data_IF_748422349284
#
_entry.id   IF_748422349284
#
_cell.length_a   1.000
_cell.length_b   1.000
_cell.length_c   1.000
_cell.angle_alpha   90.00
_cell.angle_beta   90.00
_cell.angle_gamma   90.00
#
_symmetry.space_group_name_H-M   'P 1'
#
loop_
_entity.id
_entity.type
_entity.pdbx_description
1 polymer ?
#
# COMPACT_ATOMS: atom_id res chain seq x y z
N UNK A 1 -16.44 42.17 -22.15
CA UNK A 1 -16.95 41.35 -22.97
C UNK A 1 -18.41 40.93 -22.19
N UNK A 2 -19.66 41.47 -23.23
CA UNK A 2 -21.05 40.97 -22.07
C UNK A 2 -21.54 39.72 -22.29
N UNK A 3 -21.65 38.60 -20.97
CA UNK A 3 -21.86 37.59 -21.42
C UNK A 3 -22.92 36.94 -22.16
N UNK A 4 -23.25 36.52 -23.63
CA UNK A 4 -24.28 36.09 -24.05
C UNK A 4 -25.42 35.66 -23.34
N UNK A 5 -25.35 34.78 -22.32
CA UNK A 5 -26.18 34.54 -21.35
C UNK A 5 -27.93 35.78 -21.07
N UNK A 6 -26.58 36.86 -20.48
CA UNK A 6 -27.42 37.90 -19.72
C UNK A 6 -27.44 38.52 -20.41
N UNK A 7 -26.79 39.11 -22.05
CA UNK A 7 -27.26 40.15 -22.65
C UNK A 7 -28.61 40.97 -22.95
N UNK A 8 -29.66 40.12 -23.38
CA UNK A 8 -31.24 39.96 -23.47
C UNK A 8 -32.05 40.11 -22.22
N UNK A 9 -31.30 40.38 -20.81
CA UNK A 9 -32.03 40.66 -19.46
C UNK A 9 -31.81 41.97 -19.26
N UNK A 10 -33.37 43.08 -19.03
CA UNK A 10 -33.46 43.82 -18.64
C UNK A 10 -32.89 44.03 -16.62
N UNK A 11 -31.69 44.57 -16.74
CA UNK A 11 -31.57 45.25 -15.57
C UNK A 11 -30.04 44.41 -14.67
N UNK A 12 -29.51 44.27 -15.74
CA UNK A 12 -28.63 43.72 -15.27
C UNK A 12 -26.97 45.03 -15.42
N UNK A 13 -25.86 45.25 -14.61
CA UNK A 13 -25.18 46.10 -14.81
C UNK A 13 -24.03 45.40 -15.18
N UNK A 14 -23.73 46.51 -15.99
CA UNK A 14 -22.41 45.95 -17.01
C UNK A 14 -21.52 46.89 -17.01
N UNK A 15 -21.49 47.78 -16.24
CA UNK A 15 -20.04 48.68 -15.77
C UNK A 15 -19.63 48.78 -14.46
N UNK A 16 -20.19 47.68 -13.76
CA UNK A 16 -19.79 47.17 -12.17
C UNK A 16 -18.89 46.71 -12.10
N UNK A 17 -18.02 46.96 -11.23
CA UNK A 17 -16.73 45.77 -11.00
C UNK A 17 -17.29 44.46 -10.47
N UNK A 18 -17.21 43.38 -10.75
CA UNK A 18 -17.67 42.43 -10.37
C UNK A 18 -17.65 41.85 -8.68
N UNK A 19 -16.56 42.36 -8.61
CA UNK A 19 -16.00 42.08 -7.09
C UNK A 19 -15.74 43.21 -6.82
N UNK A 20 -16.24 43.83 -5.26
CA UNK A 20 -16.01 44.57 -4.01
C UNK A 20 -15.31 44.08 -3.49
N UNK A 21 -14.02 44.19 -2.60
CA UNK A 21 -12.92 44.03 -2.04
C UNK A 21 -12.29 44.85 -1.52
N UNK A 22 -11.53 44.41 0.05
CA UNK A 22 -10.51 45.32 0.42
C UNK A 22 -9.65 44.77 -0.20
N UNK A 23 -8.59 45.28 0.07
CA UNK A 23 -7.30 45.86 -0.68
C UNK A 23 -6.12 44.60 0.09
N UNK A 24 -5.80 43.57 -0.85
CA UNK A 24 -5.44 42.19 -0.07
C UNK A 24 -3.77 42.89 0.90
N UNK A 25 -4.16 42.71 2.11
CA UNK A 25 -3.29 42.79 2.97
C UNK A 25 -1.79 41.92 2.98
N UNK A 26 -0.83 42.06 3.04
CA UNK A 26 0.16 40.82 2.84
C UNK A 26 -0.31 39.72 4.02
N UNK A 27 -0.10 38.57 3.98
CA UNK A 27 -0.74 37.39 4.87
C UNK A 27 0.44 37.07 5.56
N UNK A 28 2.07 37.85 5.21
CA UNK A 28 2.84 37.48 6.00
C UNK A 28 3.11 38.08 7.47
N UNK A 29 1.88 39.29 7.90
CA UNK A 29 1.49 39.23 9.03
C UNK A 29 0.87 38.22 10.38
N UNK A 30 0.34 37.51 9.33
CA UNK A 30 -0.46 36.39 10.00
C UNK A 30 0.18 35.42 10.54
N UNK A 31 1.26 34.76 10.33
CA UNK A 31 1.74 33.74 10.52
C UNK A 31 2.98 33.88 12.00
N UNK A 32 2.56 34.77 13.12
CA UNK A 32 3.08 34.36 14.40
C UNK A 32 3.12 32.84 14.64
N UNK A 33 3.97 32.03 14.31
CA UNK A 33 3.93 30.91 15.11
C UNK A 33 4.10 31.27 16.39
N UNK A 34 3.17 30.86 17.39
CA UNK A 34 3.05 30.77 19.15
C UNK A 34 3.93 29.12 18.96
N UNK A 35 5.36 29.56 19.30
CA UNK A 35 6.01 28.61 20.04
C UNK A 35 5.90 29.13 21.36
N UNK A 36 5.36 27.53 21.63
CA UNK A 36 5.49 27.71 23.38
C UNK A 36 6.62 27.62 24.07
N UNK A 37 6.88 28.63 24.99
CA UNK A 37 8.55 29.13 24.93
C UNK A 37 8.93 28.21 26.04
N UNK A 38 10.14 27.87 25.80
CA UNK A 38 10.86 26.85 26.51
C UNK A 38 10.69 26.93 27.63
N UNK A 39 10.13 26.83 29.12
CA UNK A 39 10.11 27.00 30.09
C UNK A 39 11.28 25.84 30.91
N UNK A 40 11.90 26.53 31.75
CA UNK A 40 13.24 25.86 32.70
C UNK A 40 12.59 24.88 33.35
N UNK A 41 11.15 24.81 34.01
CA UNK A 41 10.31 23.77 34.21
C UNK A 41 9.83 22.65 33.75
N UNK A 42 10.43 22.60 32.28
CA UNK A 42 9.53 21.48 31.41
C UNK A 42 10.87 20.72 30.55
N UNK A 43 11.17 19.87 30.93
CA UNK A 43 11.97 18.82 30.28
C UNK A 43 11.49 18.05 28.68
N UNK A 44 11.90 18.83 27.57
CA UNK A 44 11.48 18.42 26.34
C UNK A 44 12.18 17.14 26.10
N UNK A 45 12.19 16.24 26.28
CA UNK A 45 12.79 14.64 25.57
C UNK A 45 12.70 14.79 23.89
N UNK A 46 13.33 14.46 23.66
CA UNK A 46 13.34 14.14 22.34
C UNK A 46 13.01 12.40 22.30
N UNK A 47 12.30 11.76 21.79
CA UNK A 47 11.97 10.30 21.64
C UNK A 47 12.06 10.00 20.20
N UNK A 48 13.02 9.23 19.73
CA UNK A 48 13.40 8.45 18.71
C UNK A 48 12.82 7.25 18.40
N UNK A 49 11.54 7.20 17.10
CA UNK A 49 10.52 6.00 17.61
C UNK A 49 12.11 4.74 17.15
N UNK A 50 13.06 4.77 16.18
CA UNK A 50 14.16 3.92 15.86
C UNK A 50 15.14 3.63 17.02
N UNK A 51 15.57 4.47 18.15
CA UNK A 51 16.40 4.11 18.84
C UNK A 51 15.40 3.34 20.15
N UNK A 52 13.84 3.90 20.47
CA UNK A 52 12.96 3.24 21.37
C UNK A 52 12.91 1.29 20.38
N UNK A 53 12.67 1.69 19.24
CA UNK A 53 12.68 -0.02 19.06
C UNK A 53 14.15 -1.03 19.03
N UNK A 54 14.93 0.03 19.26
CA UNK A 54 16.58 -0.90 19.13
C UNK A 54 16.13 -1.28 20.09
N UNK A 55 15.78 -0.32 21.70
CA UNK A 55 16.18 -0.53 22.67
C UNK A 55 14.65 -2.12 23.34
N UNK A 56 14.00 -2.45 22.51
CA UNK A 56 13.21 -2.89 22.93
C UNK A 56 12.97 -4.33 21.94
N UNK A 57 13.64 -3.74 20.96
CA UNK A 57 13.69 -5.29 19.69
C UNK A 57 14.21 -6.20 20.83
N UNK A 58 13.89 -7.63 20.64
CA UNK A 58 14.42 -8.49 21.22
C UNK A 58 14.07 -8.78 22.41
N UNK A 59 13.17 -8.01 23.60
CA UNK A 59 12.51 -7.74 24.53
C UNK A 59 11.29 -8.84 24.36
N UNK A 60 11.09 -9.75 24.88
CA UNK A 60 9.30 -10.55 24.73
C UNK A 60 8.87 -10.42 26.19
N UNK A 61 7.04 -9.99 26.83
CA UNK A 61 6.81 -9.96 27.38
C UNK A 61 6.40 -11.54 27.50
N UNK A 62 5.98 -12.19 28.75
CA UNK A 62 5.17 -13.37 28.89
C UNK A 62 3.29 -12.59 29.34
N UNK A 63 2.20 -13.23 28.71
CA UNK A 63 0.97 -12.95 29.20
C UNK A 63 0.51 -14.06 29.69
N UNK A 64 0.73 -15.62 29.90
CA UNK A 64 0.54 -16.63 29.58
C UNK A 64 -0.19 -16.48 31.86
N UNK A 65 0.26 -15.28 32.49
CA UNK A 65 -0.50 -15.49 34.14
C UNK A 65 -0.66 -14.39 34.40
N UNK A 66 -0.95 -13.58 33.68
CA UNK A 66 -1.20 -11.96 34.06
C UNK A 66 -2.98 -11.64 34.28
N UNK A 67 -3.13 -11.58 36.06
CA UNK A 67 -4.25 -10.96 36.42
C UNK A 67 -3.98 -10.32 37.29
N UNK A 68 -4.93 -9.07 36.85
CA UNK A 68 -5.30 -7.71 37.35
C UNK A 68 -6.50 -8.03 38.02
N UNK A 69 -7.16 -8.83 38.31
CA UNK A 69 -8.19 -8.89 38.83
C UNK A 69 -7.82 -8.51 40.57
N UNK A 70 -8.72 -8.28 41.35
CA UNK A 70 -8.29 -7.73 42.66
C UNK A 70 -9.09 -9.15 43.61
N UNK A 71 -9.23 -10.38 43.11
CA UNK A 71 -8.88 -11.41 44.11
C UNK A 71 -8.02 -11.87 44.94
N UNK A 72 -8.31 -11.88 46.09
CA UNK A 72 -7.69 -12.19 47.18
C UNK A 72 -7.08 -13.22 47.13
N UNK A 73 -5.68 -14.04 46.33
CA UNK A 73 -5.28 -15.48 46.40
C UNK A 73 -4.02 -15.65 47.45
N UNK A 74 -3.36 -16.43 47.34
CA UNK A 74 -2.37 -16.94 48.22
C UNK A 74 -0.98 -16.60 48.08
N UNK A 75 -1.03 -16.73 46.52
CA UNK A 75 0.71 -16.35 45.41
C UNK A 75 0.79 -15.07 45.40
N UNK A 76 1.50 -14.16 45.60
CA UNK A 76 1.63 -12.85 44.97
C UNK A 76 1.66 -12.51 43.47
N UNK A 77 0.57 -11.84 43.09
CA UNK A 77 0.00 -11.64 41.48
C UNK A 77 1.62 -10.60 41.29
N UNK A 78 2.44 -11.00 40.38
CA UNK A 78 3.17 -10.75 39.59
C UNK A 78 2.32 -9.86 37.98
N UNK A 79 2.54 -9.03 37.37
CA UNK A 79 2.41 -8.41 36.02
C UNK A 79 2.68 -9.44 34.56
N UNK A 80 3.03 -8.84 34.15
CA UNK A 80 4.42 -9.05 33.26
C UNK A 80 5.39 -9.43 33.22
N UNK A 81 5.42 -10.68 33.13
CA UNK A 81 7.01 -11.28 33.77
C UNK A 81 7.84 -11.14 32.24
N UNK A 82 9.10 -10.45 32.68
CA UNK A 82 9.76 -10.57 32.04
C UNK A 82 11.08 -11.79 32.19
N UNK A 83 10.60 -12.74 30.68
CA UNK A 83 11.42 -13.71 31.17
C UNK A 83 12.82 -13.65 30.77
N UNK A 84 14.15 -13.17 31.62
CA UNK A 84 15.30 -13.07 31.35
C UNK A 84 15.61 -14.53 31.67
N UNK A 85 16.71 -15.22 30.73
CA UNK A 85 16.76 -16.67 31.00
C UNK A 85 17.52 -17.18 32.21
N UNK A 86 16.34 -17.56 32.87
CA UNK A 86 16.28 -18.22 33.98
C UNK A 86 16.22 -19.66 33.75
N UNK A 87 17.00 -20.44 35.02
CA UNK A 87 16.99 -21.72 35.50
C UNK A 87 15.61 -22.28 35.81
N UNK A 88 14.72 -22.55 35.35
CA UNK A 88 13.07 -22.97 35.81
C UNK A 88 13.58 -23.67 37.38
N UNK A 89 13.13 -23.31 38.86
CA UNK A 89 13.07 -23.45 39.94
C UNK A 89 11.82 -25.04 39.86
N UNK A 90 12.79 -25.88 41.18
CA UNK A 90 12.38 -26.95 41.35
C UNK A 90 10.59 -27.24 41.18
N UNK A 91 10.12 -27.99 40.10
CA UNK A 91 8.89 -28.19 40.19
C UNK A 91 7.81 -27.88 38.93
N UNK A 92 8.22 -27.27 38.21
CA UNK A 92 7.47 -26.97 36.65
C UNK A 92 8.16 -27.92 35.37
N UNK A 93 7.57 -28.19 34.79
CA UNK A 93 7.56 -29.26 33.61
C UNK A 93 8.55 -28.26 32.13
N UNK A 94 9.96 -28.88 32.30
CA UNK A 94 11.02 -28.40 31.25
C UNK A 94 9.69 -28.43 29.71
N UNK A 95 10.33 -27.54 28.92
CA UNK A 95 9.98 -27.70 27.19
C UNK A 95 11.29 -28.64 26.62
N UNK A 96 11.12 -29.10 25.85
CA UNK A 96 12.03 -30.33 25.33
C UNK A 96 13.61 -29.37 24.91
N UNK A 97 13.81 -27.84 24.28
CA UNK A 97 14.37 -27.41 24.19
C UNK A 97 15.12 -26.42 25.02
N UNK A 98 14.83 -26.13 26.35
CA UNK A 98 15.28 -26.07 27.69
C UNK A 98 15.85 -27.11 27.82
N UNK A 99 15.56 -28.48 28.29
CA UNK A 99 15.56 -29.58 28.19
C UNK A 99 17.35 -30.08 27.60
N UNK A 100 17.08 -29.62 26.60
CA UNK A 100 18.51 -29.75 25.40
C UNK A 100 19.72 -28.44 26.11
N UNK A 101 19.51 -27.52 26.09
CA UNK A 101 20.25 -26.93 26.68
C UNK A 101 20.92 -26.71 28.43
N UNK A 102 19.88 -27.13 29.28
CA UNK A 102 20.20 -27.80 30.40
C UNK A 102 21.57 -28.47 30.34
N UNK A 103 20.68 -29.74 29.63
CA UNK A 103 21.62 -30.77 29.30
C UNK A 103 23.13 -30.33 28.79
N UNK A 104 23.37 -29.63 27.87
CA UNK A 104 24.51 -28.82 27.49
C UNK A 104 25.41 -28.28 28.61
N UNK A 105 24.62 -27.33 29.08
CA UNK A 105 25.15 -26.84 30.86
C UNK A 105 25.77 -28.03 31.35
N UNK A 106 25.11 -28.75 32.14
CA UNK A 106 25.30 -30.27 32.90
C UNK A 106 26.54 -30.53 32.51
N UNK A 107 26.76 -31.04 30.85
CA UNK A 107 27.14 -32.05 30.69
C UNK A 107 28.90 -31.56 30.23
N UNK A 108 28.76 -29.64 30.37
CA UNK A 108 29.74 -29.36 30.10
C UNK A 108 30.32 -29.06 31.81
N UNK A 109 29.34 -28.46 32.73
CA UNK A 109 30.32 -28.75 34.18
C UNK A 109 30.81 -30.17 34.63
N UNK A 110 30.18 -31.30 33.69
CA UNK A 110 30.77 -32.23 34.20
C UNK A 110 31.90 -32.78 33.60
N UNK A 111 32.36 -32.38 32.42
CA UNK A 111 33.79 -32.10 31.56
C UNK A 111 34.71 -31.47 32.82
N UNK A 112 34.14 -30.28 33.01
CA UNK A 112 34.91 -29.53 33.84
C UNK A 112 35.59 -30.09 35.23
N UNK A 113 34.33 -30.46 35.91
CA UNK A 113 34.61 -31.41 37.00
C UNK A 113 35.48 -32.63 36.95
N UNK A 114 35.26 -33.66 35.99
CA UNK A 114 36.11 -34.77 35.48
C UNK A 114 37.98 -33.87 35.04
N UNK A 115 37.72 -33.20 34.57
CA UNK A 115 39.08 -32.58 34.11
C UNK A 115 39.98 -31.91 35.55
N UNK A 116 39.13 -31.37 36.12
CA UNK A 116 39.93 -31.18 37.79
C UNK A 116 40.26 -32.46 38.29
N UNK A 117 39.24 -33.49 38.62
CA UNK A 117 39.91 -34.80 39.40
C UNK A 117 40.93 -35.18 38.21
N UNK A 118 41.17 -34.83 37.02
CA UNK A 118 42.17 -35.53 36.11
C UNK A 118 43.62 -34.61 37.10
N UNK A 119 43.23 -33.21 37.26
CA UNK A 119 44.25 -32.53 37.14
C UNK A 119 44.90 -33.11 39.15
N UNK A 120 43.66 -33.43 39.83
CA UNK A 120 44.29 -33.11 41.36
C UNK A 120 44.43 -34.46 41.52
N UNK A 121 44.46 -35.85 41.07
CA UNK A 121 44.74 -37.12 40.68
C UNK A 121 44.53 -37.70 42.17
N UNK A 122 43.41 -37.40 42.44
CA UNK A 122 42.92 -38.12 43.88
C UNK A 122 42.55 -39.58 43.52
N UNK A 123 42.89 -40.44 43.61
CA UNK A 123 42.68 -42.19 43.20
C UNK A 123 40.96 -42.69 44.42
N UNK A 124 39.76 -41.83 43.27
CA UNK A 124 38.66 -42.31 44.22
C UNK A 124 38.89 -43.67 44.11
N UNK A 125 38.67 -44.78 45.30
CA UNK A 125 38.84 -45.70 46.19
C UNK A 125 37.80 -46.45 46.03
N UNK A 126 37.71 -47.22 45.01
CA UNK A 126 36.55 -48.81 44.08
C UNK A 126 36.32 -48.30 43.04
N UNK A 127 36.77 -49.67 42.49
CA UNK A 127 36.05 -50.44 41.06
C UNK A 127 35.34 -49.05 39.81
N UNK A 128 36.29 -48.00 40.31
CA UNK A 128 35.43 -46.70 38.97
C UNK A 128 36.38 -46.44 37.91
N UNK A 129 36.03 -46.67 36.97
CA UNK A 129 36.90 -46.64 35.50
C UNK A 129 37.77 -44.91 36.04
N UNK A 130 39.10 -44.97 35.41
CA UNK A 130 40.13 -44.02 35.67
C UNK A 130 39.62 -42.33 34.95
N UNK A 131 39.73 -41.41 36.24
CA UNK A 131 39.40 -40.01 35.27
C UNK A 131 39.84 -40.18 34.52
N UNK A 132 40.20 -40.00 33.19
CA UNK A 132 41.01 -40.49 31.77
C UNK A 132 39.91 -41.11 30.87
N UNK A 133 39.07 -42.22 31.31
CA UNK A 133 37.87 -42.81 30.68
C UNK A 133 36.89 -41.85 30.93
N UNK A 134 36.28 -41.57 32.08
CA UNK A 134 35.68 -40.91 32.19
C UNK A 134 35.29 -39.63 31.24
N UNK A 135 36.61 -38.55 31.10
CA UNK A 135 36.75 -37.66 29.92
C UNK A 135 36.10 -37.96 28.72
N UNK A 136 36.97 -39.11 28.07
CA UNK A 136 36.57 -39.67 26.90
C UNK A 136 34.86 -39.94 27.00
N UNK A 137 34.12 -40.72 27.60
CA UNK A 137 33.23 -41.27 27.98
C UNK A 137 31.84 -39.52 27.87
N UNK A 138 32.46 -38.72 28.55
CA UNK A 138 31.99 -37.11 28.92
C UNK A 138 31.73 -37.07 27.53
N UNK A 139 33.03 -37.07 26.42
CA UNK A 139 33.12 -36.24 25.53
C UNK A 139 32.70 -36.47 24.68
N UNK A 140 32.46 -38.37 24.59
CA UNK A 140 31.62 -38.89 23.68
C UNK A 140 29.97 -38.78 23.76
N UNK A 141 29.66 -38.08 25.18
CA UNK A 141 27.87 -37.97 25.10
C UNK A 141 27.88 -36.62 24.33
N UNK A 142 28.69 -35.43 24.86
CA UNK A 142 28.95 -34.22 24.30
C UNK A 142 28.65 -34.65 22.90
N UNK A 143 29.78 -34.95 21.92
CA UNK A 143 29.57 -35.22 20.73
C UNK A 143 27.96 -35.95 20.06
N UNK A 144 27.80 -36.63 20.93
CA UNK A 144 26.27 -37.84 20.53
C UNK A 144 25.13 -36.15 20.83
N UNK A 145 25.14 -35.79 21.72
CA UNK A 145 24.16 -34.77 22.07
C UNK A 145 24.08 -33.64 21.36
N UNK A 146 25.45 -33.23 20.60
CA UNK A 146 25.54 -32.25 19.19
C UNK A 146 25.29 -33.25 17.81
N UNK A 147 25.04 -34.60 17.72
CA UNK A 147 24.79 -34.98 16.53
C UNK A 147 23.07 -35.21 15.81
N UNK A 148 22.77 -35.31 17.95
CA UNK A 148 21.31 -35.01 17.71
C UNK A 148 20.74 -33.55 17.34
N UNK A 149 21.62 -32.47 16.85
CA UNK A 149 21.13 -31.23 16.29
C UNK A 149 20.06 -31.87 14.69
N UNK A 150 19.31 -31.83 14.55
CA UNK A 150 18.27 -32.23 14.00
C UNK A 150 18.95 -31.89 12.38
N UNK A 151 19.73 -31.80 11.78
CA UNK A 151 19.93 -30.93 10.31
C UNK A 151 20.26 -32.91 9.88
N UNK A 152 21.11 -33.72 9.89
CA UNK A 152 21.98 -35.13 9.66
C UNK A 152 20.03 -35.65 9.28
N UNK A 153 18.94 -35.75 9.96
CA UNK A 153 17.78 -36.47 9.33
C UNK A 153 16.84 -36.29 8.50
N UNK A 154 17.63 -34.45 7.25
CA UNK A 154 16.77 -34.03 6.28
C UNK A 154 17.48 -33.89 5.43
N UNK A 155 18.66 -34.72 5.43
CA UNK A 155 19.04 -35.32 4.01
C UNK A 155 20.01 -34.05 2.78
N UNK A 156 21.08 -34.13 2.40
CA UNK A 156 22.00 -33.30 1.84
C UNK A 156 21.04 -33.61 0.33
N UNK A 157 20.39 -34.71 0.19
CA UNK A 157 19.82 -34.78 -1.49
C UNK A 157 18.50 -34.17 -1.73
N UNK A 158 17.66 -34.03 -0.55
CA UNK A 158 16.53 -32.64 -0.96
C UNK A 158 17.30 -31.48 -1.22
N UNK A 159 18.49 -31.04 -0.76
CA UNK A 159 18.84 -29.85 -0.65
C UNK A 159 19.43 -29.40 -2.43
N UNK A 160 19.98 -30.50 -3.00
CA UNK A 160 19.83 -30.26 -4.64
C UNK A 160 18.72 -30.36 -5.07
N UNK A 161 17.35 -31.05 -4.87
CA UNK A 161 16.51 -31.05 -5.32
C UNK A 161 15.52 -29.61 -4.78
N UNK A 162 16.20 -28.96 -3.93
CA UNK A 162 15.62 -27.96 -3.22
C UNK A 162 15.92 -26.62 -4.21
N UNK A 163 16.91 -26.73 -4.71
CA UNK A 163 17.85 -25.74 -5.55
C UNK A 163 16.77 -25.83 -7.00
N UNK A 164 16.64 -26.78 -7.50
CA UNK A 164 15.53 -26.16 -9.01
C UNK A 164 15.17 -27.28 -8.96
N UNK A 165 13.98 -27.98 -8.26
CA UNK A 165 12.78 -29.09 -8.12
C UNK A 165 11.84 -28.71 -9.44
N UNK A 166 11.82 -27.47 -10.15
CA UNK A 166 10.98 -27.05 -11.87
C UNK A 166 11.67 -27.41 -12.46
N UNK A 167 13.19 -27.16 -12.79
CA UNK A 167 13.76 -27.24 -13.56
C UNK A 167 13.87 -28.92 -14.11
N UNK A 168 14.41 -29.87 -12.99
CA UNK A 168 14.37 -31.04 -13.59
C UNK A 168 13.18 -31.82 -14.21
N UNK A 169 12.00 -31.38 -13.25
CA UNK A 169 10.37 -31.79 -13.64
C UNK A 169 10.70 -31.28 -15.06
N UNK A 170 10.41 -30.14 -15.38
CA UNK A 170 10.05 -29.77 -17.09
C UNK A 170 10.95 -30.20 -17.89
N UNK A 171 12.38 -30.25 -17.74
CA UNK A 171 13.33 -31.40 -18.71
C UNK A 171 12.79 -32.75 -18.83
N UNK A 172 12.15 -33.47 -18.15
CA UNK A 172 11.58 -34.86 -18.00
C UNK A 172 10.20 -35.00 -18.49
N UNK A 173 9.68 -34.02 -18.42
CA UNK A 173 7.74 -34.10 -19.17
C UNK A 173 7.83 -33.37 -20.31
N UNK A 174 9.17 -32.33 -20.92
CA UNK A 174 9.55 -32.44 -22.35
C UNK A 174 9.86 -33.70 -23.17
N UNK A 175 10.90 -34.29 -22.18
CA UNK A 175 11.65 -35.48 -22.59
C UNK A 175 10.47 -36.75 -23.24
N UNK A 176 8.86 -36.92 -22.35
CA UNK A 176 8.24 -37.42 -22.21
C UNK A 176 7.24 -37.32 -23.28
N UNK A 177 6.79 -35.43 -23.46
CA UNK A 177 6.06 -35.09 -24.52
C UNK A 177 6.53 -35.52 -25.81
N UNK A 178 8.30 -35.37 -25.63
CA UNK A 178 8.42 -35.49 -27.32
C UNK A 178 8.26 -37.31 -27.77
N UNK A 179 8.64 -38.39 -26.89
CA UNK A 179 8.30 -39.62 -26.86
C UNK A 179 7.54 -40.08 -27.48
N UNK A 180 5.85 -39.36 -26.57
CA UNK A 180 4.94 -39.22 -27.35
C UNK A 180 4.63 -38.78 -28.79
N UNK A 181 5.16 -37.89 -28.54
CA UNK A 181 5.27 -36.94 -30.02
C UNK A 181 5.71 -38.10 -31.29
N UNK A 182 6.46 -38.81 -31.11
CA UNK A 182 7.61 -39.70 -31.86
C UNK A 182 6.53 -40.76 -32.15
N UNK A 183 5.73 -41.45 -30.92
CA UNK A 183 4.84 -42.25 -31.23
C UNK A 183 3.49 -42.35 -31.95
N UNK A 184 3.37 -40.78 -32.72
CA UNK A 184 1.44 -41.16 -32.84
C UNK A 184 1.82 -40.89 -34.52
N UNK A 185 2.32 -41.50 -34.94
CA UNK A 185 2.37 -42.13 -37.01
C UNK A 185 1.60 -43.00 -37.43
N UNK A 186 0.61 -43.34 -36.32
CA UNK A 186 -0.09 -44.64 -37.16
C UNK A 186 -1.17 -44.91 -36.38
N UNK A 187 -2.42 -43.59 -36.44
CA UNK A 187 -3.83 -44.18 -36.25
C UNK A 187 -4.42 -43.27 -37.13
N UNK A 188 -4.91 -43.52 -38.45
CA UNK A 188 -6.49 -43.12 -39.05
C UNK A 188 -7.61 -43.31 -38.16
N UNK A 189 -8.83 -42.18 -38.34
CA UNK A 189 -10.17 -42.38 -38.44
C UNK A 189 -10.53 -43.10 -37.35
N UNK A 190 -11.84 -41.77 -37.30
CA UNK A 190 -13.31 -41.86 -36.38
C UNK A 190 -13.74 -42.29 -35.36
N UNK A 191 -14.65 -42.20 -34.39
CA UNK A 191 -15.58 -42.39 -34.15
C UNK A 191 -16.16 -41.17 -32.63
N UNK A 192 -17.40 -40.75 -32.75
CA UNK A 192 -18.25 -40.21 -31.64
C UNK A 192 -18.58 -41.01 -30.38
N UNK A 193 -18.60 -40.84 -29.73
CA UNK A 193 -18.87 -41.52 -27.88
C UNK A 193 -18.48 -40.85 -26.64
N UNK A 194 -19.49 -40.23 -26.07
CA UNK A 194 -18.79 -39.63 -24.58
C UNK A 194 -18.65 -40.05 -23.47
N UNK A 195 -17.17 -40.00 -22.97
CA UNK A 195 -17.73 -40.06 -21.20
C UNK A 195 -16.46 -39.38 -20.39
N UNK A 196 -16.54 -38.92 -19.54
CA UNK A 196 -15.23 -38.84 -18.75
C UNK A 196 -14.55 -39.87 -17.67
N UNK A 197 -13.90 -40.45 -18.75
CA UNK A 197 -12.54 -41.04 -17.98
C UNK A 197 -11.24 -40.28 -19.28
N UNK A 198 -9.79 -40.29 -18.95
CA UNK A 198 -9.27 -39.84 -19.77
C UNK A 198 -8.66 -40.89 -20.47
N UNK A 199 -8.83 -41.48 -21.84
CA UNK A 199 -8.55 -42.69 -22.32
C UNK A 199 -6.93 -42.22 -22.33
N UNK A 200 -6.14 -43.99 -22.39
CA UNK A 200 -4.92 -43.77 -22.07
C UNK A 200 -4.12 -43.68 -23.08
N UNK A 201 -3.70 -42.41 -23.28
CA UNK A 201 -2.82 -41.83 -24.58
C UNK A 201 -3.32 -40.22 -25.05
N UNK A 202 -3.95 -39.45 -24.34
CA UNK A 202 -4.48 -38.41 -24.35
C UNK A 202 -3.64 -37.24 -23.37
N UNK A 203 -2.78 -36.33 -23.99
CA UNK A 203 -2.25 -35.77 -22.83
C UNK A 203 -3.17 -34.32 -22.28
N UNK A 204 -3.78 -34.53 -21.31
CA UNK A 204 -4.45 -33.17 -20.83
C UNK A 204 -3.27 -31.87 -20.01
N UNK A 205 -3.20 -31.05 -21.15
CA UNK A 205 -2.20 -29.94 -20.06
C UNK A 205 -3.41 -29.06 -19.79
N UNK A 206 -3.02 -29.29 -18.32
CA UNK A 206 -4.05 -28.55 -17.31
C UNK A 206 -3.10 -26.73 -17.11
N UNK A 207 -3.25 -25.73 -17.35
CA UNK A 207 -2.27 -24.79 -16.77
C UNK A 207 -2.89 -24.15 -15.62
N UNK A 208 -1.94 -24.45 -14.87
CA UNK A 208 -2.43 -23.90 -13.47
C UNK A 208 -1.92 -22.52 -13.39
N UNK A 209 -2.38 -21.58 -13.88
CA UNK A 209 -2.59 -19.95 -13.20
C UNK A 209 -2.25 -19.49 -11.85
N UNK A 210 -1.46 -19.13 -11.44
CA UNK A 210 -1.17 -18.17 -9.89
C UNK A 210 -1.78 -17.02 -9.81
N UNK A 211 -2.70 -16.05 -10.36
CA UNK A 211 -2.91 -14.78 -10.47
C UNK A 211 -2.52 -14.17 -8.93
N UNK A 212 -2.37 -14.79 -8.19
CA UNK A 212 -1.92 -13.72 -6.43
C UNK A 212 -0.30 -13.73 -6.93
N UNK A 213 0.21 -14.41 -7.89
CA UNK A 213 1.94 -14.13 -7.77
C UNK A 213 2.27 -13.49 -8.92
N UNK A 214 1.30 -13.25 -10.11
CA UNK A 214 1.32 -11.69 -11.00
C UNK A 214 1.16 -11.00 -10.34
N UNK A 215 0.08 -10.84 -9.57
CA UNK A 215 -0.37 -9.61 -8.63
C UNK A 215 0.92 -9.09 -7.78
N UNK A 216 1.22 -9.71 -6.98
CA UNK A 216 2.22 -9.78 -6.53
C UNK A 216 3.86 -9.02 -7.10
N UNK A 217 3.95 -9.76 -8.04
CA UNK A 217 5.48 -9.57 -8.83
C UNK A 217 5.15 -7.97 -9.46
N UNK A 218 3.84 -7.43 -9.63
CA UNK A 218 3.30 -6.27 -9.95
C UNK A 218 3.05 -5.10 -8.90
N UNK A 219 3.25 -5.21 -8.17
CA UNK A 219 3.15 -4.83 -6.82
C UNK A 219 3.98 -4.61 -6.50
N UNK A 220 5.11 -5.74 -6.17
CA UNK A 220 6.71 -5.37 -5.64
C UNK A 220 7.32 -4.41 -7.22
N UNK A 221 7.11 -4.30 -7.74
CA UNK A 221 7.56 -3.86 -9.05
C UNK A 221 7.31 -1.80 -8.92
N UNK A 222 5.94 -1.51 -8.48
CA UNK A 222 5.53 -0.39 -7.62
C UNK A 222 5.86 -0.05 -6.39
N UNK A 223 6.31 -1.44 -6.10
CA UNK A 223 6.88 -0.66 -4.42
C UNK A 223 7.89 -0.17 -4.87
N UNK A 224 8.97 -0.65 -5.39
CA UNK A 224 10.46 -0.21 -5.56
C UNK A 224 10.79 0.85 -6.47
N UNK A 225 9.41 1.56 -7.70
CA UNK A 225 9.67 2.61 -8.44
C UNK A 225 9.38 3.73 -7.13
N UNK A 226 8.55 3.51 -5.85
CA UNK A 226 8.06 4.62 -5.66
C UNK A 226 8.80 4.30 -4.27
N UNK A 227 9.49 3.44 -3.76
CA UNK A 227 10.81 3.41 -3.43
C UNK A 227 11.93 4.53 -3.70
N UNK A 228 12.16 4.52 -4.97
CA UNK A 228 13.12 5.45 -5.79
C UNK A 228 12.97 6.62 -6.03
N UNK A 229 11.10 6.82 -6.06
CA UNK A 229 10.64 8.22 -6.05
C UNK A 229 10.60 8.48 -4.45
N UNK A 230 10.37 7.95 -3.76
CA UNK A 230 10.53 8.43 -2.18
C UNK A 230 12.09 8.91 -1.89
N UNK A 231 12.82 8.03 -2.79
CA UNK A 231 14.72 8.31 -2.18
C UNK A 231 14.90 9.91 -3.08
N UNK A 232 13.89 10.25 -4.30
CA UNK A 232 14.63 11.36 -5.12
C UNK A 232 13.59 12.33 -4.43
N UNK A 233 12.52 12.55 -4.06
CA UNK A 233 11.70 13.33 -3.03
C UNK A 233 12.51 13.85 -1.95
N UNK A 234 12.88 12.88 -1.12
CA UNK A 234 13.69 13.38 0.14
C UNK A 234 14.84 14.18 0.11
N UNK A 235 15.42 13.90 -1.16
CA UNK A 235 16.79 14.40 -1.58
C UNK A 235 16.81 15.96 -2.53
N UNK A 236 15.40 15.95 -3.31
CA UNK A 236 15.09 17.22 -3.88
C UNK A 236 14.18 18.10 -2.65
N UNK A 237 13.60 17.54 -1.51
CA UNK A 237 13.42 18.25 -0.24
C UNK A 237 12.44 19.08 -0.58
N UNK A 238 11.40 19.34 -1.76
CA UNK A 238 10.85 20.79 -2.23
C UNK A 238 9.69 20.90 -1.20
N UNK A 239 9.75 21.21 -0.11
CA UNK A 239 9.14 22.15 0.67
C UNK A 239 8.63 23.34 0.60
N UNK A 240 7.31 23.87 -0.14
CA UNK A 240 7.02 24.87 -0.32
C UNK A 240 8.07 26.47 0.25
N UNK A 241 8.30 25.91 1.60
CA UNK A 241 8.78 27.00 2.77
C UNK A 241 10.03 26.68 1.92
N UNK A 242 10.74 25.70 2.28
CA UNK A 242 12.36 25.51 1.82
C UNK A 242 12.86 25.93 0.21
N UNK A 243 11.39 26.00 -0.17
CA UNK A 243 11.67 26.47 -1.96
C UNK A 243 11.19 28.20 -1.59
N UNK A 244 10.78 28.47 -0.95
CA UNK A 244 10.30 30.32 -0.34
C UNK A 244 11.36 31.02 0.21
N UNK A 245 12.27 30.00 0.40
CA UNK A 245 13.38 30.57 1.51
C UNK A 245 14.59 30.48 0.20
N UNK A 246 14.68 29.91 -0.73
CA UNK A 246 15.77 29.83 -1.96
C UNK A 246 15.65 30.70 -2.70
N UNK A 247 14.20 31.26 -3.18
CA UNK A 247 13.54 32.14 -4.32
C UNK A 247 13.43 33.70 -3.66
N UNK A 248 14.06 33.75 -2.55
CA UNK A 248 14.10 35.54 -2.14
C UNK A 248 15.15 35.98 -2.87
N UNK A 249 14.07 36.89 -4.13
CA UNK A 249 14.38 37.97 -5.04
C UNK A 249 13.32 38.79 -4.20
N UNK A 250 13.52 39.75 -3.60
CA UNK A 250 12.83 41.49 -3.22
C UNK A 250 11.45 41.48 -4.00
N UNK A 251 11.50 41.21 -5.71
CA UNK A 251 10.62 42.01 -6.55
C UNK A 251 9.62 40.97 -7.14
N UNK A 252 9.58 39.98 -6.47
CA UNK A 252 8.40 39.16 -7.23
C UNK A 252 8.39 37.65 -5.80
N UNK A 253 7.71 37.93 -5.14
CA UNK A 253 7.16 37.25 -4.00
C UNK A 253 6.38 36.12 -3.90
N UNK A 254 5.62 36.31 -5.43
CA UNK A 254 4.00 35.58 -5.72
C UNK A 254 4.78 34.50 -7.11
N UNK A 255 5.80 34.85 -7.45
CA UNK A 255 6.23 33.40 -8.76
C UNK A 255 6.37 31.95 -8.12
N UNK A 256 5.91 30.88 -8.68
CA UNK A 256 6.52 30.02 -8.17
C UNK A 256 7.98 29.69 -9.33
N UNK A 257 8.84 29.61 -8.16
CA UNK A 257 10.03 29.45 -8.57
C UNK A 257 10.42 27.94 -8.93
N UNK A 258 10.96 27.74 -10.22
CA UNK A 258 11.53 26.37 -10.41
C UNK A 258 13.01 25.92 -9.59
N UNK A 259 13.49 24.95 -9.08
CA UNK A 259 14.90 24.19 -8.96
C UNK A 259 15.68 24.93 -9.67
N UNK A 260 15.58 25.02 -11.05
CA UNK A 260 16.16 25.32 -11.70
C UNK A 260 16.88 26.81 -11.80
N UNK A 261 15.70 27.34 -11.89
CA UNK A 261 16.09 29.18 -12.12
C UNK A 261 16.48 29.28 -10.60
N UNK A 262 16.22 28.80 -9.31
CA UNK A 262 16.97 28.96 -7.74
C UNK A 262 18.66 28.58 -8.18
N UNK A 263 19.00 27.60 -8.90
CA UNK A 263 20.47 27.06 -9.01
C UNK A 263 20.26 28.32 -10.25
N UNK A 264 20.54 28.80 -11.31
CA UNK A 264 20.78 29.33 -11.90
C UNK A 264 21.01 30.84 -11.48
N UNK A 265 20.07 31.79 -10.81
CA UNK A 265 20.14 32.42 -9.90
C UNK A 265 21.20 32.46 -8.92
N UNK A 266 21.58 31.76 -8.09
CA UNK A 266 22.58 31.46 -7.20
C UNK A 266 24.37 31.32 -8.05
N UNK A 267 24.10 30.83 -8.86
CA UNK A 267 25.28 30.73 -9.88
C UNK A 267 25.27 32.50 -10.87
N UNK A 268 24.54 32.90 -11.02
CA UNK A 268 24.54 34.45 -11.29
C UNK A 268 25.16 35.01 -10.05
N UNK A 269 25.07 34.81 -9.15
CA UNK A 269 25.67 35.52 -7.92
C UNK A 269 26.59 35.26 -7.49
N UNK A 270 26.83 33.74 -7.59
CA UNK A 270 28.41 33.42 -7.38
C UNK A 270 29.18 33.95 -8.41
N UNK A 271 28.92 33.97 -9.82
CA UNK A 271 29.64 34.91 -11.16
C UNK A 271 29.65 36.39 -10.43
N UNK A 272 29.31 36.57 -9.72
CA UNK A 272 29.01 38.02 -9.05
C UNK A 272 30.27 38.03 -8.36
N UNK A 273 30.92 37.16 -7.63
CA UNK A 273 31.63 37.19 -6.56
C UNK A 273 32.94 37.11 -6.96
N UNK A 274 33.53 36.80 -8.88
CA UNK A 274 34.63 37.42 -9.56
C UNK A 274 34.44 38.38 -10.04
N UNK A 275 35.27 39.55 -8.81
CA UNK A 275 36.21 40.67 -9.08
C UNK A 275 35.63 40.79 -10.89
N UNK A 276 36.93 39.91 -11.60
CA UNK A 276 37.53 39.99 -12.58
C UNK A 276 36.92 40.06 -14.07
N UNK A 277 35.37 39.21 -13.68
CA UNK A 277 34.46 38.88 -14.41
C UNK A 277 33.81 40.18 -14.14
N UNK A 278 33.18 40.77 -13.11
CA UNK A 278 32.56 41.70 -12.62
C UNK A 278 33.15 43.04 -13.75
N UNK A 279 34.01 43.73 -13.26
CA UNK A 279 35.24 44.77 -14.46
C UNK A 279 35.17 45.17 -15.93
N UNK A 280 35.28 43.55 -16.13
CA UNK A 280 34.91 42.98 -17.47
C UNK A 280 33.70 43.50 -17.86
N UNK A 281 32.41 43.03 -17.51
CA UNK A 281 30.74 43.21 -17.91
C UNK A 281 30.65 44.36 -17.70
N UNK A 282 31.23 45.30 -16.68
CA UNK A 282 30.72 46.50 -16.56
C UNK A 282 31.25 47.25 -18.10
N UNK A 283 32.36 46.93 -18.10
CA UNK A 283 33.02 47.36 -19.72
C UNK A 283 32.12 47.66 -20.96
N UNK A 284 31.91 46.28 -20.57
CA UNK A 284 30.87 45.65 -21.65
C UNK A 284 29.74 46.48 -21.17
N UNK A 285 29.09 46.45 -20.60
CA UNK A 285 27.76 47.13 -20.56
C UNK A 285 27.73 48.89 -20.48
N UNK A 286 28.96 49.53 -19.99
CA UNK A 286 29.04 50.97 -20.90
C UNK A 286 29.13 50.91 -21.98
N UNK A 287 29.66 49.96 -22.72
CA UNK A 287 29.81 49.80 -24.28
C UNK A 287 28.23 50.12 -25.08
N UNK A 288 27.96 48.87 -24.32
CA UNK A 288 26.10 48.59 -24.85
C UNK A 288 25.35 49.75 -24.70
N UNK A 289 25.22 50.84 -23.17
CA UNK A 289 24.52 51.49 -22.94
C UNK A 289 24.89 52.96 -23.79
N UNK A 290 26.18 52.88 -23.97
CA UNK A 290 26.19 54.16 -25.32
C UNK A 290 25.94 53.77 -26.32
N UNK A 291 25.76 52.33 -27.35
CA UNK A 291 24.94 52.18 -28.46
C UNK A 291 23.52 52.13 -28.04
N UNK A 292 22.95 52.13 -27.13
CA UNK A 292 21.55 52.17 -26.93
C UNK A 292 20.84 53.07 -26.78
N UNK A 293 21.51 54.10 -26.18
CA UNK A 293 21.58 55.61 -26.37
C UNK A 293 21.63 56.26 -27.88
N UNK A 294 22.95 55.96 -28.33
CA UNK A 294 22.77 56.20 -29.83
C UNK A 294 21.85 55.41 -31.17
N UNK A 295 20.88 54.36 -30.48
CA UNK A 295 19.74 53.85 -31.37
C UNK A 295 18.54 54.69 -30.85
N UNK A 296 18.32 55.01 -29.50
CA UNK A 296 17.24 55.42 -29.11
C UNK A 296 16.84 57.31 -29.56
N UNK A 297 18.14 57.77 -29.73
CA UNK A 297 18.21 59.18 -30.78
C UNK A 297 17.63 58.62 -32.06
N UNK A 298 18.00 57.85 -32.29
CA UNK A 298 17.55 57.47 -34.01
C UNK A 298 16.10 56.72 -34.50
N UNK A 299 15.69 56.30 -33.07
CA UNK A 299 14.72 55.68 -33.11
C UNK A 299 13.49 56.52 -32.65
N UNK A 300 13.63 57.74 -31.82
CA UNK A 300 12.33 58.47 -31.37
C UNK A 300 11.76 59.75 -32.40
N UNK A 301 11.74 58.82 -33.89
CA UNK A 301 10.71 59.36 -34.66
C UNK A 301 9.41 58.51 -35.22
N UNK A 302 9.31 57.32 -34.93
CA UNK A 302 8.59 56.51 -35.15
C UNK A 302 7.36 56.51 -34.43
N UNK A 303 6.43 57.18 -33.77
CA UNK A 303 4.84 57.35 -33.08
C UNK A 303 4.15 55.94 -32.81
N UNK A 304 4.16 55.33 -34.17
CA UNK A 304 3.06 54.79 -34.72
C UNK A 304 3.16 52.70 -34.22
N UNK A 305 4.85 53.08 -32.75
CA UNK A 305 5.13 52.00 -32.73
C UNK A 305 4.44 51.48 -31.38
N UNK A 306 4.54 52.93 -30.12
CA UNK A 306 3.68 52.81 -28.92
C UNK A 306 2.43 51.89 -29.13
N UNK A 307 1.73 52.11 -30.03
CA UNK A 307 0.40 51.54 -29.78
C UNK A 307 0.33 50.04 -30.03
N UNK A 308 1.09 49.91 -31.05
CA UNK A 308 1.68 48.03 -31.52
C UNK A 308 2.38 47.28 -30.48
N UNK A 309 3.15 48.36 -29.86
CA UNK A 309 3.80 47.82 -28.32
C UNK A 309 3.21 47.30 -27.33
N UNK A 310 2.15 48.12 -27.00
CA UNK A 310 1.10 47.90 -26.13
C UNK A 310 0.24 47.02 -26.13
N UNK A 311 -0.57 46.43 -27.28
CA UNK A 311 -0.96 45.67 -28.09
C UNK A 311 -0.01 44.08 -27.54
N UNK A 312 1.44 43.89 -28.03
CA UNK A 312 2.29 42.79 -28.11
C UNK A 312 2.71 43.18 -26.82
N UNK A 313 2.49 44.10 -25.42
CA UNK A 313 2.59 43.30 -24.02
C UNK A 313 1.56 43.19 -23.30
N UNK A 314 0.36 43.16 -23.87
CA UNK A 314 -0.91 42.96 -23.55
C UNK A 314 -0.93 41.22 -23.88
N UNK A 315 -0.51 41.13 -25.29
CA UNK A 315 -0.60 39.90 -25.80
C UNK A 315 0.41 38.96 -25.26
N UNK A 316 1.39 39.12 -25.24
CA UNK A 316 2.97 38.88 -23.92
C UNK A 316 2.93 38.43 -22.87
N UNK A 317 1.55 39.46 -21.83
CA UNK A 317 1.60 39.07 -20.60
C UNK A 317 -0.15 37.75 -20.38
N UNK A 318 -0.57 38.35 -21.35
CA UNK A 318 -1.72 36.99 -21.39
C UNK A 318 -1.22 35.27 -22.17
N UNK A 319 -0.34 35.66 -22.96
CA UNK A 319 1.07 34.42 -23.05
C UNK A 319 1.62 33.68 -21.69
N UNK A 320 2.57 34.53 -21.08
CA UNK A 320 2.72 34.51 -20.10
C UNK A 320 2.47 33.75 -18.84
N UNK A 321 1.58 34.55 -18.26
CA UNK A 321 0.26 33.80 -17.46
C UNK A 321 -0.73 32.99 -17.91
N UNK A 322 -1.44 32.92 -18.30
CA UNK A 322 -2.57 31.88 -18.44
C UNK A 322 -1.83 30.50 -19.69
N UNK A 323 -0.91 31.01 -20.54
CA UNK A 323 -1.00 30.46 -21.66
C UNK A 323 0.64 29.23 -21.44
N UNK A 324 1.44 30.01 -20.55
CA UNK A 324 2.96 29.09 -20.64
C UNK A 324 2.39 28.19 -19.35
N UNK A 325 2.00 28.57 -18.22
CA UNK A 325 1.93 27.76 -17.49
C UNK A 325 0.94 26.64 -17.44
N UNK A 326 -0.66 26.58 -18.03
CA UNK A 326 -1.44 25.60 -18.58
C UNK A 326 -0.75 24.49 -19.68
N UNK A 327 0.22 25.55 -20.86
CA UNK A 327 0.64 24.71 -21.98
C UNK A 327 1.69 23.66 -21.50
N UNK A 328 2.43 23.87 -20.28
CA UNK A 328 3.21 22.59 -20.01
C UNK A 328 2.50 21.73 -19.17
N UNK A 329 1.59 22.37 -18.63
CA UNK A 329 0.68 20.90 -17.65
C UNK A 329 -0.70 20.47 -18.39
N UNK A 330 -0.55 20.68 -19.94
CA UNK A 330 -1.74 20.15 -20.54
C UNK A 330 -1.36 18.75 -21.01
N UNK A 331 -0.26 18.42 -21.34
CA UNK A 331 0.44 16.76 -21.61
C UNK A 331 0.47 16.01 -20.78
N UNK A 332 0.78 16.22 -19.41
CA UNK A 332 0.53 15.69 -18.24
C UNK A 332 -1.15 15.59 -17.96
N UNK A 333 -2.24 16.38 -17.99
CA UNK A 333 -3.38 16.44 -17.93
C UNK A 333 -3.73 15.29 -18.88
N UNK A 334 -3.49 15.44 -20.09
CA UNK A 334 -3.66 14.54 -21.22
C UNK A 334 -3.51 13.38 -21.08
N UNK A 335 -2.30 12.57 -20.25
CA UNK A 335 -1.49 11.50 -19.88
C UNK A 335 -2.68 10.86 -18.84
N UNK A 336 -2.73 11.85 -18.08
CA UNK A 336 -3.82 11.34 -16.57
C UNK A 336 -5.38 10.88 -17.19
N UNK A 337 -5.69 11.52 -18.09
CA UNK A 337 -6.77 11.63 -18.47
C UNK A 337 -7.04 10.20 -19.24
N UNK A 338 -5.81 10.07 -19.89
CA UNK A 338 -5.18 8.69 -20.83
C UNK A 338 -5.67 7.49 -19.35
N UNK A 339 -4.55 7.16 -18.98
CA UNK A 339 -4.58 6.03 -17.58
C UNK A 339 -5.64 5.97 -16.76
N UNK A 340 -6.95 7.08 -16.64
CA UNK A 340 -8.23 7.03 -15.98
C UNK A 340 -9.26 6.76 -17.06
N UNK A 341 -8.82 6.83 -18.40
CA UNK A 341 -9.86 6.49 -19.14
C UNK A 341 -10.70 5.18 -18.85
N UNK A 342 -10.20 4.37 -18.67
CA UNK A 342 -10.55 2.73 -17.94
C UNK A 342 -11.89 2.68 -16.90
N UNK A 343 -11.32 3.89 -15.57
CA UNK A 343 -12.17 3.68 -14.43
C UNK A 343 -13.13 5.11 -15.04
N UNK A 344 -12.85 5.83 -15.59
CA UNK A 344 -13.80 6.58 -16.41
C UNK A 344 -15.01 6.07 -17.01
N UNK A 345 -14.59 4.89 -17.85
CA UNK A 345 -15.68 4.03 -18.78
C UNK A 345 -16.19 2.80 -17.87
N UNK A 346 -15.72 2.40 -16.71
CA UNK A 346 -16.31 1.43 -15.63
C UNK A 346 -17.48 2.54 -14.65
N UNK A 347 -17.32 3.57 -14.38
CA UNK A 347 -18.01 4.38 -13.98
C UNK A 347 -19.08 4.64 -15.03
N UNK A 348 -18.88 4.82 -16.35
CA UNK A 348 -20.06 5.47 -16.69
C UNK A 348 -21.08 4.12 -16.85
N UNK A 349 -20.50 2.67 -17.37
CA UNK A 349 -20.93 2.03 -17.48
C UNK A 349 -21.59 0.96 -15.95
N UNK A 350 -21.23 1.62 -14.79
CA UNK A 350 -22.03 1.51 -13.63
C UNK A 350 -22.87 2.27 -13.60
N UNK A 351 -23.03 3.57 -13.73
CA UNK A 351 -24.31 4.13 -13.94
C UNK A 351 -25.60 3.66 -14.87
N UNK A 352 -25.33 3.29 -16.17
CA UNK A 352 -25.99 2.40 -16.26
C UNK A 352 -26.64 1.06 -16.43
N UNK A 353 -25.55 0.15 -15.35
CA UNK A 353 -26.13 -1.02 -14.58
C UNK A 353 -27.01 -0.75 -13.24
N UNK A 354 -26.38 0.53 -12.84
CA UNK A 354 -27.68 0.61 -11.67
C UNK A 354 -29.10 1.37 -12.23
N UNK A 355 -29.15 1.98 -13.13
CA UNK A 355 -30.32 2.42 -13.93
C UNK A 355 -31.25 0.92 -13.72
N UNK A 356 -30.05 0.13 -15.02
CA UNK A 356 -31.06 -1.32 -15.26
C UNK A 356 -31.47 -1.83 -14.10
N UNK A 357 -30.91 -1.89 -12.87
CA UNK A 357 -30.88 -2.36 -11.62
C UNK A 357 -32.66 -1.98 -11.14
N UNK A 358 -32.45 -0.76 -10.70
CA UNK A 358 -33.47 0.58 -10.69
C UNK A 358 -34.86 -0.36 -11.22
N UNK A 359 -34.65 -0.29 -12.77
CA UNK A 359 -35.47 -0.70 -13.52
C UNK A 359 -36.34 -2.10 -13.26
N UNK A 360 -35.47 -3.28 -13.08
CA UNK A 360 -35.58 -4.02 -12.82
C UNK A 360 -36.18 -4.38 -11.45
N UNK A 361 -35.76 -3.79 -10.59
CA UNK A 361 -36.22 -3.55 -9.07
C UNK A 361 -37.28 -3.05 -8.99
N UNK A 362 -37.65 -1.76 -9.87
CA UNK A 362 -39.44 -1.75 -9.91
C UNK A 362 -40.79 -2.85 -10.46
N UNK A 363 -39.91 -3.49 -11.75
CA UNK A 363 -40.55 -4.58 -12.44
C UNK A 363 -40.88 -5.65 -11.31
N UNK A 364 -39.77 -6.05 -10.70
CA UNK A 364 -40.27 -6.98 -9.15
C UNK A 364 -41.02 -6.71 -8.51
N UNK A 365 -40.96 -5.51 -7.62
CA UNK A 365 -41.85 -4.96 -7.02
C UNK A 365 -43.38 -4.69 -7.30
N UNK A 366 -43.61 -4.32 -8.34
CA UNK A 366 -44.62 -4.48 -9.67
C UNK A 366 -45.23 -5.99 -9.82
N UNK A 367 -44.28 -6.87 -9.67
CA UNK A 367 -44.97 -8.00 -10.06
C UNK A 367 -45.33 -9.34 -8.70
N UNK A 368 -45.02 -8.36 -7.46
CA UNK A 368 -45.11 -8.93 -6.49
C UNK A 368 -46.21 -8.27 -5.43
N UNK A 369 -46.41 -7.18 -6.00
CA UNK A 369 -47.95 -6.21 -6.44
C UNK A 369 -49.07 -6.69 -6.77
N UNK A 370 -48.82 -7.27 -7.77
CA UNK A 370 -49.49 -8.31 -8.52
C UNK A 370 -49.92 -9.52 -7.72
N UNK A 371 -48.69 -10.21 -7.65
CA UNK A 371 -49.10 -11.44 -7.13
C UNK A 371 -49.81 -11.19 -5.22
N UNK A 372 -49.15 -10.16 -4.81
CA UNK A 372 -50.30 -10.13 -3.46
C UNK A 372 -52.06 -9.54 -3.63
N UNK A 373 -52.04 -9.26 -4.52
CA UNK A 373 -53.77 -8.81 -5.72
C UNK A 373 -54.45 -10.30 -5.74
N UNK A 374 -53.72 -10.79 -6.50
CA UNK A 374 -54.25 -12.31 -6.98
C UNK A 374 -54.20 -13.42 -5.98
N UNK A 375 -53.61 -13.07 -4.65
CA UNK A 375 -53.33 -14.05 -3.25
C UNK A 375 -54.87 -13.45 -3.05
N UNK A 376 -55.09 -12.08 -2.74
CA UNK A 376 -55.97 -11.54 -1.91
C UNK A 376 -57.55 -11.64 -2.59
N UNK A 377 -57.25 -11.42 -4.22
CA UNK A 377 -58.92 -12.25 -5.02
C UNK A 377 -58.67 -13.71 -5.07
N UNK A 378 -57.91 -14.46 -4.74
CA UNK A 378 -58.04 -16.13 -5.21
C UNK A 378 -58.54 -16.28 -3.39
N UNK A 379 -58.16 -15.86 -1.86
CA UNK A 379 -58.82 -15.96 -0.57
C UNK A 379 -60.41 -15.20 -0.49
N UNK A 380 -61.06 -14.32 -1.60
CA UNK A 380 -62.05 -13.82 -1.17
C UNK A 380 -62.56 -15.02 -2.15
N UNK A 381 -62.16 -15.09 -3.45
CA UNK A 381 -63.37 -16.12 -4.34
C UNK A 381 -63.11 -17.93 -3.03
N UNK A 382 -62.04 -17.94 -2.42
CA UNK A 382 -62.46 -18.94 -1.63
C UNK A 382 -63.46 -18.67 -0.47
N UNK A 383 -63.49 -17.82 -0.06
CA UNK A 383 -64.39 -17.04 0.95
C UNK A 383 -65.92 -17.21 0.38
N UNK A 384 -65.98 -17.19 -1.04
CA UNK A 384 -67.18 -16.96 -1.40
C UNK A 384 -68.03 -18.43 -1.71
N UNK A 385 -66.68 -19.08 -2.18
CA UNK A 385 -66.70 -20.42 -2.47
C UNK A 385 -67.61 -21.24 -1.19
N UNK A 386 -66.65 -20.91 -0.44
CA UNK A 386 -67.14 -21.80 0.91
C UNK A 386 -68.43 -21.66 1.62
N UNK A 387 -68.85 -19.90 1.60
CA UNK A 387 -70.33 -19.55 1.76
C UNK A 387 -71.28 -20.27 0.57
N UNK A 388 -71.01 -20.33 -0.62
CA UNK A 388 -71.50 -21.41 -1.14
C UNK A 388 -71.84 -22.61 -0.91
N UNK A 389 -70.38 -23.44 -0.65
CA UNK A 389 -70.63 -24.76 -0.46
C UNK A 389 -71.55 -24.91 0.69
N UNK A 390 -71.58 -23.99 1.91
CA UNK A 390 -72.18 -23.94 3.55
C UNK A 390 -74.14 -23.87 3.31
N UNK A 391 -73.82 -23.16 2.25
CA UNK A 391 -75.46 -22.64 1.39
C UNK A 391 -76.13 -23.92 0.91
N UNK A 392 -74.83 -25.05 0.32
CA UNK A 392 -75.28 -26.16 -0.60
C UNK A 392 -75.66 -27.21 0.30
N UNK A 393 -75.26 -27.41 1.39
CA UNK A 393 -75.03 -28.16 2.28
C UNK A 393 -76.26 -28.13 2.99
N UNK A 394 -76.50 -27.11 3.62
CA UNK A 394 -77.87 -26.54 4.04
C UNK A 394 -78.80 -26.99 3.52
N UNK A 395 -79.06 -26.42 2.26
CA UNK A 395 -80.21 -27.29 1.14
C UNK A 395 -80.16 -28.54 1.15
N UNK A 396 -79.18 -29.26 1.32
CA UNK A 396 -79.04 -30.38 1.28
C UNK A 396 -79.82 -31.32 2.60
N UNK A 397 -79.04 -30.52 3.20
CA UNK A 397 -79.41 -30.85 4.45
C UNK A 397 -80.90 -31.08 5.08
N UNK A 398 -81.35 -29.90 4.53
CA UNK A 398 -83.00 -29.95 4.63
C UNK A 398 -83.56 -30.58 3.50
N UNK A 399 -83.10 -30.58 2.84
CA UNK A 399 -83.98 -32.38 1.48
C UNK A 399 -83.65 -33.66 2.24
N UNK A 400 -82.56 -33.77 2.95
CA UNK A 400 -82.27 -34.88 3.62
C UNK A 400 -83.18 -35.33 4.64
N UNK A 401 -83.35 -34.35 5.27
CA UNK A 401 -84.31 -34.08 6.52
C UNK A 401 -85.66 -33.69 6.18
N UNK A 402 -86.03 -33.65 4.70
CA UNK A 402 -87.29 -33.59 4.49
C UNK A 402 -88.00 -35.35 4.15
N UNK A 403 -87.17 -36.12 3.54
CA UNK A 403 -87.24 -37.48 3.20
C UNK A 403 -87.13 -38.27 4.14
N UNK A 404 -86.31 -38.14 5.58
CA UNK A 404 -86.52 -39.39 6.85
C UNK A 404 -87.69 -38.89 7.56
N UNK A 405 -88.74 -37.78 7.14
CA UNK A 405 -89.88 -37.31 7.66
C UNK A 405 -91.21 -38.35 7.19
N UNK A 406 -91.02 -39.30 6.21
CA UNK A 406 -91.97 -40.05 5.91
C UNK A 406 -91.68 -41.66 6.11
#
# INVERSE_FOLDING_TARGET
MANPKYADLPGIAYDQPDVYETEDLPEADQNADFYEEETDSIERLHISANEAFGRFKGKSLNAAGVDFSDRITKSRRSGYEVLNWEIVGEGEKETPLQKYQRLQIEIKELADEVNQLKETGVPVGGDQPPPAQLAQLVEAAQRQLAEVHLEEALGSELLADLKDPEGARVMRLLTELESLRQGSTDIKAKGDAPSGQPAAGVVSYELQFRPEQSELSRSSRLAQLEQRLHFAESALGATPERMATLCVDPRDRARPCSLLEAVQLLSAKVSLLDTAHLDHVEGRLIALAQKMDSIADKNSSTVEDAERDQKVIELYDLMKKNSEEVAQILPETLDRMLTLQALHQQAADFGKSLSQLEAVQQQISGSLHNSEQLLQEQKDSFLKQLELLKSNLARLDSRISALGKK
#
